data_IF_193745717262
#
_entry.id   IF_193745717262
#
_cell.length_a   1.000
_cell.length_b   1.000
_cell.length_c   1.000
_cell.angle_alpha   90.00
_cell.angle_beta   90.00
_cell.angle_gamma   90.00
#
_symmetry.space_group_name_H-M   'P 1'
#
loop_
_entity.id
_entity.type
_entity.pdbx_description
1 polymer ?
#
# COMPACT_ATOMS: atom_id res chain seq x y z
N UNK A 1 -10.68 -5.00 -10.19
CA UNK A 1 -10.65 -3.27 -9.76
C UNK A 1 -9.49 -3.18 -10.79
N UNK A 2 -9.73 -1.84 -11.46
CA UNK A 2 -8.77 -1.07 -12.58
C UNK A 2 -7.52 -0.24 -12.09
N UNK A 3 -6.47 -0.93 -12.64
CA UNK A 3 -5.30 -0.23 -12.42
C UNK A 3 -5.06 1.51 -12.22
N UNK A 4 -5.76 2.37 -12.92
CA UNK A 4 -6.36 3.65 -13.13
C UNK A 4 -6.83 4.33 -11.88
N UNK A 5 -8.23 3.27 -11.41
CA UNK A 5 -8.85 3.89 -10.52
C UNK A 5 -7.90 3.54 -8.77
N UNK A 6 -7.30 1.87 -9.17
CA UNK A 6 -6.22 2.16 -7.75
C UNK A 6 -5.08 3.32 -7.66
N UNK A 7 -4.38 3.40 -8.70
CA UNK A 7 -3.51 4.77 -8.35
C UNK A 7 -4.08 5.43 -8.12
N UNK A 8 -5.41 5.94 -8.64
CA UNK A 8 -6.12 7.72 -8.16
C UNK A 8 -5.88 7.62 -6.50
N UNK A 9 -6.77 6.48 -6.32
CA UNK A 9 -7.47 6.66 -4.70
C UNK A 9 -5.89 6.64 -3.79
N UNK A 10 -4.75 5.76 -4.14
CA UNK A 10 -3.46 5.61 -3.69
C UNK A 10 -2.89 6.87 -3.46
N UNK A 11 -2.87 7.84 -4.88
CA UNK A 11 -2.54 9.36 -4.69
C UNK A 11 -3.25 9.82 -3.52
N UNK A 12 -4.70 9.93 -4.00
CA UNK A 12 -5.41 10.84 -2.94
C UNK A 12 -5.30 10.70 -1.52
N UNK A 13 -5.12 8.96 -1.26
CA UNK A 13 -5.17 8.97 0.37
C UNK A 13 -3.46 8.99 0.79
N UNK A 14 -2.33 8.64 -0.22
CA UNK A 14 -0.91 9.00 0.22
C UNK A 14 -0.86 9.81 1.44
N UNK A 15 -1.64 11.42 1.48
CA UNK A 15 -1.15 12.01 2.31
C UNK A 15 -1.28 12.04 3.88
N UNK A 16 -2.49 11.04 3.87
CA UNK A 16 -3.34 10.57 5.26
C UNK A 16 -2.14 9.35 5.66
N UNK A 17 -1.57 8.61 4.61
CA UNK A 17 -1.03 7.64 5.35
C UNK A 17 0.52 8.11 5.16
N UNK A 18 1.09 9.59 4.54
CA UNK A 18 2.19 9.94 5.32
C UNK A 18 2.34 10.51 6.49
N UNK A 19 1.06 11.16 6.96
CA UNK A 19 0.87 11.84 8.11
C UNK A 19 0.49 10.52 9.69
N UNK A 20 -0.77 9.95 9.36
CA UNK A 20 -0.67 9.26 10.46
C UNK A 20 0.52 7.59 10.89
N UNK A 21 0.68 7.61 9.49
CA UNK A 21 1.60 5.67 9.42
C UNK A 21 3.01 6.23 9.09
N UNK A 22 3.60 7.18 8.78
CA UNK A 22 5.00 7.48 8.40
C UNK A 22 5.20 7.10 7.16
N UNK A 23 4.23 6.83 5.76
CA UNK A 23 4.46 6.16 4.63
C UNK A 23 5.16 7.48 4.24
N UNK A 24 5.91 6.86 3.41
CA UNK A 24 6.95 7.93 2.57
C UNK A 24 6.62 6.95 0.79
N UNK A 25 6.59 6.27 0.84
CA UNK A 25 6.02 5.95 -0.67
C UNK A 25 5.17 4.78 -0.76
N UNK A 26 4.45 4.51 -1.87
CA UNK A 26 3.36 3.59 -1.97
C UNK A 26 3.35 3.54 -3.90
N UNK A 27 3.84 1.92 -3.84
CA UNK A 27 3.41 1.35 -5.27
C UNK A 27 2.63 0.21 -5.06
N UNK A 28 1.65 0.17 -6.31
CA UNK A 28 0.86 -0.41 -6.90
C UNK A 28 1.41 -1.67 -8.04
N UNK A 29 2.06 -2.96 -7.31
CA UNK A 29 2.56 -4.06 -8.08
C UNK A 29 1.40 -4.96 -8.64
N UNK A 30 2.03 -6.58 -8.57
CA UNK A 30 1.05 -7.18 -8.78
C UNK A 30 0.29 -7.55 -10.35
N UNK A 31 -0.96 -8.37 -10.23
CA UNK A 31 -1.85 -8.62 -11.73
C UNK A 31 -2.23 -6.89 -11.56
N UNK A 32 -2.92 -5.95 -11.00
CA UNK A 32 -3.19 -4.96 -10.98
C UNK A 32 -2.39 -3.93 -11.60
N UNK A 33 -1.14 -4.08 -11.28
CA UNK A 33 -0.45 -3.32 -11.79
C UNK A 33 -0.21 -3.38 -13.63
N UNK A 34 -0.45 -5.02 -13.70
CA UNK A 34 -0.37 -5.58 -15.32
C UNK A 34 -1.32 -5.35 -16.13
N UNK A 35 -2.57 -4.89 -15.52
CA UNK A 35 -3.83 -4.99 -15.81
C UNK A 35 -4.27 -6.19 -16.79
N UNK A 36 -4.08 -7.46 -15.38
CA UNK A 36 -3.99 -8.68 -15.71
C UNK A 36 -4.98 -8.56 -14.63
N UNK A 37 -5.22 -8.26 -13.70
CA UNK A 37 -6.50 -8.44 -12.33
C UNK A 37 -8.12 -8.88 -12.44
N UNK A 38 -7.84 -10.05 -12.07
CA UNK A 38 -9.60 -10.52 -12.52
C UNK A 38 -10.17 -10.25 -11.32
N UNK A 39 -11.88 -10.79 -11.35
CA UNK A 39 -12.74 -10.08 -9.95
C UNK A 39 -12.58 -10.35 -8.50
N UNK A 40 -11.65 -11.38 -8.26
CA UNK A 40 -11.45 -11.71 -7.37
C UNK A 40 -9.74 -11.66 -6.65
N UNK A 41 -9.07 -10.75 -7.62
CA UNK A 41 -7.75 -11.10 -7.22
C UNK A 41 -7.55 -9.60 -6.17
N UNK A 42 -5.97 -10.14 -5.50
CA UNK A 42 -5.92 -9.16 -4.10
C UNK A 42 -5.50 -7.65 -4.95
N UNK A 43 -5.41 -7.08 -4.55
CA UNK A 43 -4.87 -5.57 -5.00
C UNK A 43 -3.55 -5.42 -3.75
N UNK A 44 -2.25 -5.60 -4.28
CA UNK A 44 -1.15 -5.65 -3.92
C UNK A 44 -0.31 -4.59 -3.98
N UNK A 45 -0.08 -4.39 -2.54
CA UNK A 45 0.29 -2.75 -2.25
C UNK A 45 1.92 -2.73 -1.89
N UNK A 46 2.58 -2.14 -2.44
CA UNK A 46 3.84 -1.85 -1.44
C UNK A 46 3.84 -0.10 -1.10
N UNK A 47 4.35 -0.61 0.20
CA UNK A 47 4.89 0.77 1.60
C UNK A 47 5.52 0.75 1.70
N UNK A 48 6.80 1.83 1.29
CA UNK A 48 8.24 2.40 1.76
C UNK A 48 7.83 3.48 3.07
N UNK A 49 8.37 3.01 4.32
CA UNK A 49 8.13 3.46 5.57
C UNK A 49 9.78 4.77 5.94
N UNK A 50 9.05 5.92 6.60
CA UNK A 50 10.07 6.61 7.09
C UNK A 50 11.55 6.14 7.61
N UNK A 51 10.61 5.22 9.18
CA UNK A 51 11.86 4.62 9.91
C UNK A 51 10.58 3.85 10.87
N UNK A 52 11.07 2.46 11.66
CA UNK A 52 10.29 2.12 12.09
C UNK A 52 10.49 2.82 13.79
N UNK A 53 9.05 3.08 14.08
CA UNK A 53 9.24 4.00 15.10
C UNK A 53 9.22 3.28 16.25
N UNK A 54 9.48 3.29 17.45
CA UNK A 54 9.60 2.35 18.96
C UNK A 54 8.97 1.53 19.12
N UNK A 55 7.55 1.64 18.37
CA UNK A 55 6.26 0.93 18.49
C UNK A 55 6.29 -0.07 17.81
N UNK A 56 7.51 -0.04 16.95
CA UNK A 56 7.41 -1.43 15.61
C UNK A 56 6.59 -0.62 14.43
N UNK A 57 6.17 -1.56 12.87
CA UNK A 57 5.75 -1.08 12.23
C UNK A 57 4.51 -1.21 11.99
N UNK A 58 3.54 0.04 11.73
CA UNK A 58 2.18 0.41 11.72
C UNK A 58 1.77 -0.81 10.41
N UNK A 59 2.02 -1.98 10.14
CA UNK A 59 1.52 -2.99 9.27
C UNK A 59 0.12 -3.35 9.10
N UNK A 60 -0.17 -3.43 10.74
CA UNK A 60 -1.86 -3.50 10.90
C UNK A 60 -3.08 -2.30 10.52
N UNK A 61 -2.60 -0.99 11.02
CA UNK A 61 -3.39 0.25 11.02
C UNK A 61 -2.92 0.62 9.12
N UNK A 62 -1.74 0.20 8.73
CA UNK A 62 -2.01 0.66 7.03
C UNK A 62 -3.23 -0.67 6.38
N UNK A 63 -3.20 -1.65 6.83
CA UNK A 63 -3.24 -2.94 6.30
C UNK A 63 -4.99 -2.70 6.46
N UNK A 64 -5.31 -2.30 7.76
CA UNK A 64 -6.85 -2.41 7.74
C UNK A 64 -7.05 -0.76 7.01
N UNK A 65 -6.55 0.09 7.00
CA UNK A 65 -7.05 1.37 6.25
C UNK A 65 -6.94 1.25 4.72
N UNK A 66 -6.26 0.33 4.40
CA UNK A 66 -5.96 -0.47 2.41
C UNK A 66 -7.43 -0.91 2.20
N UNK A 67 -7.78 -1.79 3.17
CA UNK A 67 -8.50 -2.72 3.25
C UNK A 67 -10.19 -2.47 3.35
N UNK A 68 -10.16 -0.93 3.82
CA UNK A 68 -11.87 0.09 4.21
C UNK A 68 -11.46 0.46 2.41
N UNK A 69 -10.64 0.69 2.19
CA UNK A 69 -10.34 1.83 0.41
C UNK A 69 -10.25 0.75 -0.40
N UNK A 70 -10.28 -0.15 -0.53
CA UNK A 70 -10.16 -1.59 -1.49
C UNK A 70 -10.88 -2.91 -1.75
N UNK A 71 -11.01 -2.97 0.09
CA UNK A 71 -11.94 -4.20 0.00
C UNK A 71 -11.05 -5.27 0.65
N UNK A 72 -11.75 -6.07 1.16
CA UNK A 72 -10.75 -7.20 1.92
C UNK A 72 -9.80 -8.05 1.13
N UNK A 73 -10.04 -7.82 -0.10
CA UNK A 73 -8.39 -8.45 -1.08
C UNK A 73 -7.68 -7.69 -1.02
N UNK A 74 -6.71 -7.50 0.23
CA UNK A 74 -5.50 -6.79 -0.16
C UNK A 74 -4.37 -7.37 0.20
N UNK A 75 -3.65 -7.52 -0.89
CA UNK A 75 -2.08 -8.11 -0.16
C UNK A 75 -1.27 -6.71 0.38
N UNK A 76 -0.14 -6.59 1.71
CA UNK A 76 0.39 -5.62 1.53
C UNK A 76 1.78 -6.11 2.09
N UNK A 77 2.66 -5.28 1.07
CA UNK A 77 4.58 -5.66 1.41
C UNK A 77 4.84 -4.50 1.81
N UNK A 78 5.35 -4.36 2.93
CA UNK A 78 6.74 -3.05 3.29
C UNK A 78 7.80 -3.66 3.47
N UNK A 79 8.22 -2.36 2.62
CA UNK A 79 9.37 -2.39 1.40
C UNK A 79 10.52 -1.83 2.90
N UNK A 80 10.76 -2.74 3.38
CA UNK A 80 12.07 -1.78 4.76
C UNK A 80 13.07 -1.80 3.67
N UNK A 81 13.78 -0.61 3.42
CA UNK A 81 14.68 -0.31 3.14
C UNK A 81 15.76 -0.73 3.61
N UNK A 82 16.72 -1.85 3.22
CA UNK A 82 17.78 -2.65 3.74
C UNK A 82 18.55 -1.71 2.31
N UNK A 83 19.07 -0.91 2.83
CA UNK A 83 20.14 0.18 1.91
C UNK A 83 20.64 -0.22 0.96
N UNK A 84 19.67 -0.19 -0.32
CA UNK A 84 21.04 0.02 -1.52
C UNK A 84 21.89 0.62 -1.33
N UNK A 85 23.25 0.07 -1.01
CA UNK A 85 24.35 0.94 -1.86
C UNK A 85 24.52 0.48 -3.04
#
# INVERSE_FOLDING_TARGET
MRRDETLALLREHKPVLAERFGVVDLALFGSTARDEAEPDSDVDILVTLARQGPWGSPYSEVLEYLKELFGDSVDLVIDHEVHRV
#
